data_IF_657733423071
#
_entry.id   IF_657733423071
#
_cell.length_a   1.000
_cell.length_b   1.000
_cell.length_c   1.000
_cell.angle_alpha   90.00
_cell.angle_beta   90.00
_cell.angle_gamma   90.00
#
_symmetry.space_group_name_H-M   'P 1'
#
loop_
_entity.id
_entity.type
_entity.pdbx_description
1 polymer ?
#
# COMPACT_ATOMS: atom_id res chain seq x y z
N UNK A 1 -7.49 -25.04 24.90
CA UNK A 1 -8.33 -24.17 24.19
C UNK A 1 -8.09 -24.62 22.90
N UNK A 2 -8.60 -23.93 21.57
CA UNK A 2 -8.72 -23.88 20.47
C UNK A 2 -7.32 -23.79 19.76
N UNK A 3 -6.54 -23.07 20.43
CA UNK A 3 -5.29 -22.55 19.84
C UNK A 3 -4.62 -23.41 19.78
N UNK A 4 -4.37 -24.22 21.17
CA UNK A 4 -3.58 -25.43 21.27
C UNK A 4 -3.62 -26.45 20.61
N UNK A 5 -4.88 -26.68 20.02
CA UNK A 5 -5.44 -27.93 19.22
C UNK A 5 -4.73 -27.54 17.75
N UNK A 6 -4.94 -25.89 17.38
CA UNK A 6 -4.26 -25.52 15.72
C UNK A 6 -3.01 -25.51 15.94
N UNK A 7 -2.23 -25.18 16.78
CA UNK A 7 -0.73 -25.60 16.75
C UNK A 7 -0.37 -26.73 16.77
N UNK A 8 -0.87 -27.84 17.49
CA UNK A 8 -0.86 -29.39 17.49
C UNK A 8 -0.85 -29.81 15.86
N UNK A 9 -2.09 -29.16 15.36
CA UNK A 9 -1.96 -29.59 14.07
C UNK A 9 -1.40 -29.14 12.88
N UNK A 10 -1.09 -27.83 13.07
CA UNK A 10 -0.08 -27.12 12.11
C UNK A 10 1.59 -27.90 12.19
N UNK A 11 2.14 -28.24 13.34
CA UNK A 11 3.07 -28.13 14.04
C UNK A 11 4.01 -29.53 13.01
N UNK A 12 3.31 -30.46 12.97
CA UNK A 12 3.44 -31.55 11.99
C UNK A 12 3.92 -31.46 10.40
N UNK A 13 2.87 -30.48 9.79
CA UNK A 13 2.69 -29.48 8.85
C UNK A 13 3.69 -28.89 8.47
N UNK A 14 4.47 -28.47 9.64
CA UNK A 14 5.49 -27.02 9.28
C UNK A 14 6.92 -28.25 9.14
N UNK A 15 6.73 -28.97 10.13
CA UNK A 15 8.27 -30.03 10.03
C UNK A 15 8.39 -30.83 8.93
N UNK A 16 7.45 -30.89 7.83
CA UNK A 16 7.68 -31.52 7.11
C UNK A 16 7.56 -30.57 5.72
N UNK A 17 8.10 -29.43 5.75
CA UNK A 17 8.55 -28.87 4.93
C UNK A 17 10.10 -28.86 4.15
N UNK A 18 10.11 -28.22 2.88
CA UNK A 18 11.83 -28.81 2.83
C UNK A 18 12.50 -27.76 3.90
N UNK A 19 12.19 -26.61 4.01
CA UNK A 19 12.97 -25.86 5.72
C UNK A 19 11.82 -25.26 6.55
N UNK A 20 11.72 -26.78 7.45
CA UNK A 20 10.93 -26.21 8.86
C UNK A 20 11.25 -25.01 9.89
N UNK A 21 12.55 -24.16 9.93
CA UNK A 21 13.02 -23.52 10.48
C UNK A 21 12.44 -21.81 9.92
N UNK A 22 12.49 -22.05 8.48
CA UNK A 22 11.99 -20.81 7.62
C UNK A 22 9.88 -21.13 7.92
N UNK A 23 9.60 -22.23 8.10
CA UNK A 23 7.99 -22.39 7.92
C UNK A 23 7.65 -22.01 8.88
N UNK A 24 8.35 -22.33 10.39
CA UNK A 24 8.19 -21.96 11.42
C UNK A 24 8.18 -20.60 11.93
N UNK A 25 9.40 -19.81 11.62
CA UNK A 25 9.25 -18.46 11.58
C UNK A 25 7.91 -17.55 10.65
N UNK A 26 8.03 -17.96 9.52
CA UNK A 26 6.55 -17.41 8.67
C UNK A 26 5.81 -18.02 9.81
N UNK A 27 4.89 -19.07 10.08
CA UNK A 27 3.70 -19.35 10.40
C UNK A 27 3.96 -18.58 11.94
N UNK A 28 4.68 -18.52 12.67
CA UNK A 28 4.63 -17.27 14.21
C UNK A 28 4.48 -15.80 13.48
N UNK A 29 4.96 -15.47 12.67
CA UNK A 29 4.64 -13.78 12.52
C UNK A 29 3.26 -13.82 11.91
N UNK A 30 2.86 -14.58 10.95
CA UNK A 30 1.54 -14.32 10.52
C UNK A 30 0.46 -14.89 11.20
N UNK A 31 0.47 -15.58 12.38
CA UNK A 31 -0.92 -16.19 13.38
C UNK A 31 -0.75 -14.52 14.22
N UNK A 32 0.67 -14.16 15.04
CA UNK A 32 0.88 -12.68 15.27
C UNK A 32 0.22 -11.60 14.35
N UNK A 33 0.13 -11.46 13.34
CA UNK A 33 -0.60 -10.78 12.52
C UNK A 33 -1.92 -10.66 12.39
N UNK A 34 -2.20 -12.46 12.45
CA UNK A 34 -3.76 -12.57 11.92
C UNK A 34 -4.67 -12.34 13.51
N UNK A 35 -3.92 -12.26 14.57
CA UNK A 35 -4.42 -12.12 16.09
C UNK A 35 -4.91 -10.37 15.53
N UNK A 36 -3.70 -9.26 14.83
CA UNK A 36 -3.79 -8.13 15.18
C UNK A 36 -4.97 -8.16 14.02
N UNK A 37 -4.95 -8.45 13.20
CA UNK A 37 -6.37 -8.63 12.19
C UNK A 37 -7.49 -8.35 12.80
N UNK A 38 -7.68 -9.75 13.83
CA UNK A 38 -9.19 -10.01 14.73
C UNK A 38 -9.42 -8.90 15.14
N UNK A 39 -8.16 -8.53 16.01
CA UNK A 39 -8.48 -7.25 16.63
C UNK A 39 -8.47 -5.60 16.16
N UNK A 40 -8.29 -5.30 15.09
CA UNK A 40 -8.80 -4.20 14.05
C UNK A 40 -10.42 -4.22 13.60
N UNK A 41 -10.29 -5.98 13.22
CA UNK A 41 -12.04 -5.94 12.66
C UNK A 41 -12.46 -5.36 13.45
N UNK A 42 -12.60 -6.05 15.10
CA UNK A 42 -13.71 -6.39 16.42
C UNK A 42 -13.44 -4.84 17.03
N UNK A 43 -12.27 -4.15 16.77
CA UNK A 43 -12.48 -2.91 17.29
C UNK A 43 -12.57 -1.83 16.38
N UNK A 44 -12.49 -1.46 14.90
CA UNK A 44 -12.91 -0.59 14.08
C UNK A 44 -12.08 0.53 14.22
N UNK A 45 -12.10 1.39 13.07
CA UNK A 45 -11.20 2.79 13.10
C UNK A 45 -11.86 3.87 13.19
N UNK A 46 -12.08 4.48 14.48
CA UNK A 46 -12.70 5.57 15.17
C UNK A 46 -12.93 6.43 13.65
N UNK A 47 -14.20 7.07 13.88
CA UNK A 47 -14.53 8.01 12.46
C UNK A 47 -15.52 8.83 13.16
N UNK A 48 -15.83 10.21 12.56
CA UNK A 48 -16.34 11.42 12.69
C UNK A 48 -17.74 11.45 11.66
N UNK A 49 -18.95 10.15 12.10
CA UNK A 49 -20.10 10.33 10.93
C UNK A 49 -20.83 11.32 11.10
N UNK A 50 -20.29 12.66 11.46
CA UNK A 50 -21.37 13.74 11.10
C UNK A 50 -20.61 14.31 9.69
N UNK A 51 -18.79 14.05 9.58
CA UNK A 51 -18.53 14.80 9.13
C UNK A 51 -18.44 13.76 8.01
N UNK A 52 -18.67 12.42 8.54
CA UNK A 52 -18.71 11.66 7.04
C UNK A 52 -19.41 11.64 6.03
N UNK A 53 -20.65 11.92 6.52
CA UNK A 53 -22.00 12.57 6.28
C UNK A 53 -22.09 13.31 5.23
N UNK A 54 -21.56 14.99 5.44
CA UNK A 54 -21.06 15.98 5.28
C UNK A 54 -20.57 15.65 3.61
N UNK A 55 -19.29 14.82 4.04
CA UNK A 55 -18.17 15.06 2.79
C UNK A 55 -19.44 13.75 1.77
N UNK A 56 -19.67 13.22 2.20
CA UNK A 56 -20.94 12.00 1.03
C UNK A 56 -21.59 13.51 0.41
N UNK A 57 -22.33 14.17 1.81
CA UNK A 57 -23.32 15.05 0.66
C UNK A 57 -22.85 15.94 -0.08
N UNK A 58 -21.57 16.30 0.04
CA UNK A 58 -21.00 17.51 -0.59
C UNK A 58 -20.69 16.44 -2.41
N UNK A 59 -20.40 15.85 -1.90
CA UNK A 59 -19.41 15.03 -3.12
C UNK A 59 -20.28 14.11 -4.14
N UNK A 60 -21.58 13.66 -3.44
CA UNK A 60 -22.31 12.96 -4.09
C UNK A 60 -24.16 13.14 -4.15
N UNK A 61 -23.89 14.18 -3.38
CA UNK A 61 -25.60 15.14 -3.17
C UNK A 61 -26.16 14.59 -2.45
N UNK A 62 -27.25 14.58 -2.07
CA UNK A 62 -28.01 14.31 -0.86
C UNK A 62 -28.30 12.60 -0.64
N UNK A 63 -28.61 12.27 0.36
CA UNK A 63 -29.47 11.27 0.31
C UNK A 63 -30.53 10.72 -0.36
N UNK A 64 -30.98 9.66 -1.34
CA UNK A 64 -31.35 9.82 -2.30
C UNK A 64 -32.90 8.95 -0.99
N UNK A 65 -34.30 9.40 -1.63
CA UNK A 65 -34.81 9.32 -1.19
C UNK A 65 -36.29 8.28 -1.68
N UNK A 66 -35.80 8.17 -2.91
CA UNK A 66 -36.60 6.88 -3.71
C UNK A 66 -35.27 6.75 -4.65
N UNK A 67 -35.45 5.47 -5.66
CA UNK A 67 -34.35 5.27 -6.59
C UNK A 67 -34.92 6.51 -7.81
N UNK A 68 -36.48 6.85 -8.45
CA UNK A 68 -36.18 8.37 -8.68
C UNK A 68 -35.36 8.90 -8.73
N UNK A 69 -35.21 9.71 -7.31
CA UNK A 69 -34.42 10.81 -7.11
C UNK A 69 -32.99 10.22 -7.13
N UNK A 70 -32.48 8.73 -6.37
CA UNK A 70 -31.29 8.45 -6.84
C UNK A 70 -30.87 8.50 -8.29
N UNK A 71 -31.91 8.42 -9.39
CA UNK A 71 -31.71 8.41 -11.37
C UNK A 71 -31.09 10.00 -11.11
N UNK A 72 -32.40 11.29 -10.57
CA UNK A 72 -32.18 12.45 -10.32
C UNK A 72 -30.63 12.74 -9.78
N UNK A 73 -30.05 12.37 -9.04
CA UNK A 73 -29.03 13.13 -8.12
C UNK A 73 -27.74 12.36 -9.15
N UNK A 74 -28.10 11.64 -9.89
CA UNK A 74 -26.64 10.92 -10.83
C UNK A 74 -27.14 11.80 -12.46
N UNK A 75 -28.21 12.12 -12.59
CA UNK A 75 -28.19 13.04 -14.00
C UNK A 75 -27.67 14.08 -13.44
N UNK A 76 -27.96 14.88 -12.96
CA UNK A 76 -27.66 16.20 -11.94
C UNK A 76 -25.82 15.96 -11.89
N UNK A 77 -25.86 15.03 -11.28
CA UNK A 77 -24.10 15.12 -11.53
C UNK A 77 -22.89 15.11 -12.46
N UNK A 78 -23.76 13.77 -13.56
CA UNK A 78 -23.41 14.02 -14.97
C UNK A 78 -23.52 15.33 -15.59
N UNK A 79 -24.60 15.96 -15.33
CA UNK A 79 -24.84 17.01 -16.27
C UNK A 79 -23.48 18.53 -15.84
N UNK A 80 -22.70 18.46 -15.14
CA UNK A 80 -22.24 18.84 -14.59
C UNK A 80 -20.96 18.81 -15.63
N UNK A 81 -20.39 17.51 -16.67
CA UNK A 81 -19.57 17.39 -17.32
C UNK A 81 -20.15 17.83 -18.70
N UNK A 82 -21.42 17.20 -18.91
CA UNK A 82 -22.47 17.01 -20.65
C UNK A 82 -22.43 18.68 -20.84
N UNK A 83 -22.27 19.88 -19.61
CA UNK A 83 -22.61 21.05 -19.84
C UNK A 83 -21.20 21.52 -20.69
N UNK A 84 -20.58 21.25 -20.64
CA UNK A 84 -18.72 21.51 -21.46
C UNK A 84 -18.88 20.56 -22.77
N UNK A 85 -19.74 20.58 -23.17
CA UNK A 85 -19.68 19.40 -24.58
C UNK A 85 -20.21 20.52 -25.75
N UNK A 86 -19.54 20.55 -26.82
CA UNK A 86 -19.39 21.17 -27.85
C UNK A 86 -19.30 20.45 -29.28
N UNK A 87 -20.49 19.78 -30.25
CA UNK A 87 -21.88 20.21 -29.38
C UNK A 87 -22.41 18.78 -28.13
N UNK A 88 -23.30 19.57 -27.69
CA UNK A 88 -23.46 18.62 -26.15
C UNK A 88 -24.33 17.07 -26.98
N UNK A 89 -23.93 16.69 -26.24
CA UNK A 89 -24.23 15.41 -26.76
C UNK A 89 -24.76 13.97 -25.27
N UNK A 90 -25.58 13.33 -25.27
CA UNK A 90 -25.48 12.04 -24.02
C UNK A 90 -23.93 11.66 -23.87
N UNK A 91 -23.40 11.00 -23.02
CA UNK A 91 -22.42 10.06 -22.91
C UNK A 91 -22.38 9.62 -21.75
N UNK A 92 -22.13 8.04 -21.68
CA UNK A 92 -22.09 7.33 -20.34
C UNK A 92 -20.72 7.50 -20.08
N UNK A 93 -20.31 8.77 -19.05
CA UNK A 93 -19.51 9.09 -18.49
C UNK A 93 -18.95 7.79 -17.24
N UNK A 94 -19.59 6.63 -17.06
CA UNK A 94 -18.98 5.37 -16.07
C UNK A 94 -18.73 4.79 -17.43
N UNK A 95 -18.90 4.49 -18.89
CA UNK A 95 -17.70 3.61 -19.63
C UNK A 95 -16.37 4.50 -19.98
N UNK A 96 -15.47 3.96 -19.94
CA UNK A 96 -14.28 4.25 -20.34
C UNK A 96 -14.06 4.50 -21.67
N UNK A 97 -14.58 3.80 -22.39
CA UNK A 97 -14.48 3.95 -24.01
C UNK A 97 -15.44 4.99 -25.05
N UNK A 98 -15.96 5.34 -24.10
CA UNK A 98 -17.50 6.54 -24.06
C UNK A 98 -16.64 7.99 -23.54
N UNK A 99 -16.05 7.39 -22.49
CA UNK A 99 -15.18 8.75 -22.23
C UNK A 99 -13.98 9.26 -23.05
N UNK A 100 -13.30 7.89 -23.54
CA UNK A 100 -12.19 8.39 -24.81
C UNK A 100 -12.80 9.14 -25.94
N UNK A 101 -14.05 8.40 -26.40
CA UNK A 101 -14.32 8.76 -27.49
C UNK A 101 -14.69 10.41 -27.62
N UNK A 102 -15.45 10.54 -26.43
CA UNK A 102 -15.45 12.36 -26.28
C UNK A 102 -15.11 12.74 -25.71
N UNK A 103 -13.60 12.50 -25.17
CA UNK A 103 -12.44 13.33 -25.05
C UNK A 103 -11.98 13.76 -26.64
N UNK A 104 -11.56 12.77 -27.28
CA UNK A 104 -11.26 12.43 -28.81
C UNK A 104 -11.99 13.44 -29.54
N UNK A 105 -13.60 13.80 -29.73
CA UNK A 105 -13.84 14.60 -30.39
C UNK A 105 -14.14 16.19 -29.53
N UNK A 106 -13.79 16.02 -28.56
CA UNK A 106 -13.61 17.77 -28.09
C UNK A 106 -11.97 17.92 -28.06
N UNK A 107 -11.49 17.29 -28.96
CA UNK A 107 -9.92 17.79 -29.61
C UNK A 107 -8.81 17.01 -28.97
N UNK A 108 -9.19 15.94 -27.77
CA UNK A 108 -8.06 15.63 -26.55
C UNK A 108 -8.03 14.39 -27.30
N UNK A 109 -6.54 13.87 -27.75
CA UNK A 109 -5.81 12.57 -27.91
C UNK A 109 -5.04 11.60 -27.31
N UNK A 110 -5.57 11.50 -26.54
CA UNK A 110 -5.44 10.52 -25.39
C UNK A 110 -5.30 8.79 -25.17
N UNK A 111 -4.18 8.04 -25.11
CA UNK A 111 -3.48 6.95 -24.99
C UNK A 111 -4.86 6.03 -24.36
N UNK A 112 -4.98 6.57 -22.68
CA UNK A 112 -5.94 6.40 -21.84
C UNK A 112 -6.35 7.71 -20.97
N UNK A 113 -7.46 7.23 -19.70
CA UNK A 113 -8.19 8.66 -19.36
C UNK A 113 -7.55 8.18 -17.84
N UNK A 114 -6.26 8.51 -17.75
CA UNK A 114 -5.51 7.78 -16.01
C UNK A 114 -5.55 9.80 -15.82
N UNK A 115 -6.22 9.85 -14.25
CA UNK A 115 -5.94 11.42 -14.23
C UNK A 115 -4.80 12.03 -14.36
N UNK A 116 -3.29 11.39 -14.14
CA UNK A 116 -2.17 11.84 -14.63
C UNK A 116 -2.37 12.69 -15.82
N UNK A 117 -2.56 11.90 -16.70
CA UNK A 117 -2.94 12.60 -17.73
C UNK A 117 -3.57 13.55 -18.46
N UNK A 118 -5.06 13.03 -17.84
CA UNK A 118 -6.09 14.19 -17.68
C UNK A 118 -5.85 15.89 -17.01
N UNK A 119 -4.72 15.60 -15.89
CA UNK A 119 -4.16 16.64 -15.46
C UNK A 119 -2.95 17.51 -15.78
N UNK A 120 -2.04 16.42 -17.07
CA UNK A 120 -1.41 16.95 -17.75
C UNK A 120 -1.60 18.33 -18.96
N UNK A 121 -3.49 18.22 -19.25
CA UNK A 121 -3.82 18.83 -19.77
C UNK A 121 -4.20 20.32 -19.48
N UNK A 122 -3.89 20.52 -18.27
CA UNK A 122 -4.10 21.95 -17.22
C UNK A 122 -6.02 22.24 -17.21
N UNK A 123 -6.16 23.20 -16.99
CA UNK A 123 -7.41 24.01 -16.40
C UNK A 123 -7.55 24.68 -17.89
N UNK A 124 -7.32 24.33 -19.15
CA UNK A 124 -7.78 25.70 -20.15
C UNK A 124 -8.98 24.97 -20.77
N UNK A 125 -9.07 23.48 -20.65
CA UNK A 125 -10.47 23.40 -21.20
C UNK A 125 -11.15 23.15 -19.87
N UNK A 126 -12.04 23.85 -19.54
CA UNK A 126 -13.44 23.32 -18.66
C UNK A 126 -13.87 22.25 -18.25
N UNK A 127 -13.93 21.55 -19.63
CA UNK A 127 -14.52 20.10 -19.52
C UNK A 127 -13.27 19.11 -19.21
N UNK A 128 -12.20 19.24 -18.68
CA UNK A 128 -11.50 18.08 -18.02
C UNK A 128 -10.77 18.63 -16.60
N UNK A 129 -11.38 19.77 -16.02
CA UNK A 129 -11.69 19.57 -14.54
C UNK A 129 -12.68 19.20 -13.86
N UNK A 130 -13.66 19.87 -14.95
CA UNK A 130 -15.26 18.94 -14.63
C UNK A 130 -15.32 17.84 -14.43
N UNK A 131 -14.82 16.86 -15.56
CA UNK A 131 -14.53 15.73 -15.55
C UNK A 131 -13.75 14.91 -14.37
N UNK A 132 -12.74 15.72 -13.89
CA UNK A 132 -11.54 14.80 -12.57
C UNK A 132 -12.69 15.50 -11.75
N UNK A 133 -13.26 16.28 -11.43
CA UNK A 133 -14.66 16.20 -10.12
C UNK A 133 -15.58 15.15 -9.95
N UNK A 134 -16.07 15.34 -11.13
CA UNK A 134 -17.19 13.94 -11.56
C UNK A 134 -16.55 13.48 -11.24
N UNK A 135 -15.44 11.98 -11.56
CA UNK A 135 -14.54 11.14 -11.42
C UNK A 135 -14.76 10.80 -9.62
N UNK A 136 -14.42 11.96 -8.52
CA UNK A 136 -14.12 11.95 -7.68
C UNK A 136 -15.57 11.37 -6.93
N UNK A 137 -16.74 12.77 -7.23
CA UNK A 137 -17.76 12.87 -6.91
C UNK A 137 -18.33 11.12 -7.28
N UNK A 138 -18.43 10.64 -8.36
CA UNK A 138 -18.68 9.29 -8.77
C UNK A 138 -17.97 8.01 -7.72
N UNK A 139 -16.67 8.36 -7.98
CA UNK A 139 -16.12 7.10 -6.72
C UNK A 139 -16.64 7.10 -5.43
N UNK A 140 -16.99 8.27 -5.26
CA UNK A 140 -17.38 8.98 -3.61
C UNK A 140 -18.72 7.93 -3.38
N UNK A 141 -19.83 8.42 -4.37
CA UNK A 141 -21.29 8.04 -4.68
C UNK A 141 -21.24 6.60 -4.88
N UNK A 142 -20.44 5.34 -5.15
CA UNK A 142 -20.56 4.17 -5.61
C UNK A 142 -19.95 3.36 -4.58
N UNK A 143 -19.04 3.95 -3.87
CA UNK A 143 -18.27 3.36 -3.12
C UNK A 143 -17.84 3.46 -1.64
N UNK A 144 -17.57 4.64 -1.28
CA UNK A 144 -17.29 5.35 -0.19
C UNK A 144 -18.92 6.44 0.27
N UNK A 145 -19.92 5.53 -0.59
CA UNK A 145 -21.37 6.57 0.08
C UNK A 145 -22.37 6.27 1.33
N UNK A 146 -23.82 6.79 1.08
CA UNK A 146 -24.19 6.43 1.92
C UNK A 146 -24.80 4.69 2.63
N UNK A 147 -24.63 4.05 1.59
CA UNK A 147 -24.83 2.64 1.97
C UNK A 147 -23.63 2.15 1.89
N UNK A 148 -22.48 2.65 1.79
CA UNK A 148 -20.72 2.25 2.84
C UNK A 148 -20.61 2.53 3.99
N UNK A 149 -21.50 3.68 4.20
CA UNK A 149 -21.90 4.22 5.60
C UNK A 149 -22.52 3.17 6.51
N UNK A 150 -23.82 2.68 5.87
CA UNK A 150 -24.81 1.81 6.30
C UNK A 150 -24.21 0.69 6.80
N UNK A 151 -23.64 0.07 6.18
CA UNK A 151 -23.22 -1.30 5.90
C UNK A 151 -21.53 -1.25 6.76
N UNK A 152 -21.08 -0.70 6.96
CA UNK A 152 -19.59 -0.40 7.39
C UNK A 152 -18.76 0.40 8.99
N UNK A 153 -20.12 1.45 8.83
CA UNK A 153 -20.14 2.35 9.90
C UNK A 153 -21.27 1.75 11.51
N UNK A 154 -20.12 1.88 12.42
CA UNK A 154 -21.55 1.38 13.76
C UNK A 154 -20.49 1.44 14.94
N UNK A 155 -21.43 2.52 15.64
CA UNK A 155 -20.94 2.91 16.97
C UNK A 155 -19.80 3.85 16.74
N UNK A 156 -19.74 4.86 15.82
CA UNK A 156 -18.58 5.70 15.52
C UNK A 156 -17.15 5.46 14.84
N UNK A 157 -17.56 4.00 14.51
CA UNK A 157 -16.44 3.24 13.84
C UNK A 157 -16.64 2.45 12.63
N UNK A 158 -15.69 2.37 11.82
CA UNK A 158 -15.50 1.71 10.57
C UNK A 158 -14.85 0.28 10.76
N UNK A 159 -15.63 -0.57 10.06
CA UNK A 159 -15.32 -1.88 10.68
C UNK A 159 -15.60 -2.37 8.58
N UNK A 160 -14.16 -3.22 8.70
CA UNK A 160 -13.59 -4.06 7.50
C UNK A 160 -13.08 -4.97 7.92
N UNK A 161 -13.09 -6.58 7.49
CA UNK A 161 -12.84 -7.21 7.62
C UNK A 161 -10.98 -7.64 6.80
N UNK A 162 -10.08 -7.83 7.79
CA UNK A 162 -8.44 -7.65 7.70
C UNK A 162 -8.08 -9.11 7.58
N UNK A 163 -6.89 -8.99 6.69
CA UNK A 163 -6.10 -10.70 6.79
C UNK A 163 -4.73 -9.86 6.43
N UNK A 164 -4.10 -11.08 6.94
CA UNK A 164 -2.28 -11.13 7.74
C UNK A 164 -1.50 -10.56 6.06
N UNK A 165 -2.60 -11.61 5.42
CA UNK A 165 -1.93 -11.67 3.39
C UNK A 165 -2.82 -11.80 2.80
N UNK A 166 -2.38 -10.85 1.09
CA UNK A 166 -3.02 -10.93 0.15
C UNK A 166 -3.19 -12.31 -0.85
N UNK A 167 -2.31 -13.45 -0.17
CA UNK A 167 -2.30 -14.85 -0.51
C UNK A 167 -0.74 -14.63 -1.60
N UNK A 168 -0.30 -13.73 -2.14
CA UNK A 168 0.82 -13.88 -2.48
C UNK A 168 2.18 -13.17 -1.90
N UNK A 169 2.53 -11.87 -1.94
CA UNK A 169 3.92 -11.84 -1.25
C UNK A 169 3.67 -11.24 0.20
N UNK A 170 2.65 -11.51 0.59
CA UNK A 170 2.15 -11.39 2.13
C UNK A 170 1.85 -9.66 3.05
N UNK A 171 1.51 -9.07 2.18
CA UNK A 171 0.73 -7.97 2.28
C UNK A 171 -0.70 -7.97 3.03
N UNK A 172 -0.77 -7.07 4.75
CA UNK A 172 -2.11 -7.03 4.71
C UNK A 172 -3.17 -6.45 3.91
N UNK A 173 -4.15 -7.12 4.26
CA UNK A 173 -5.37 -6.59 3.61
C UNK A 173 -6.61 -6.30 4.16
N UNK A 174 -7.17 -5.46 3.75
CA UNK A 174 -8.65 -5.02 4.41
C UNK A 174 -9.67 -4.85 3.22
N UNK A 175 -11.20 -4.47 3.75
CA UNK A 175 -11.76 -4.43 3.15
C UNK A 175 -12.84 -3.45 3.86
N UNK A 176 -13.66 -2.67 3.33
CA UNK A 176 -14.51 -1.54 3.31
C UNK A 176 -14.15 -0.77 2.56
N UNK A 177 -12.72 -0.48 2.07
CA UNK A 177 -12.49 0.55 1.49
C UNK A 177 -11.47 0.91 2.55
N UNK A 178 -11.12 0.69 3.38
CA UNK A 178 -9.91 1.06 4.50
C UNK A 178 -8.43 1.48 4.04
N UNK A 179 -7.84 0.40 2.94
CA UNK A 179 -6.69 0.68 2.40
C UNK A 179 -6.35 2.15 1.29
N UNK A 180 -8.31 1.54 0.66
CA UNK A 180 -8.17 2.77 -0.70
C UNK A 180 -9.40 4.03 -0.55
N UNK A 181 -8.87 5.00 1.32
CA UNK A 181 -10.23 5.56 1.55
C UNK A 181 -9.50 6.85 0.97
N UNK A 182 -10.12 7.68 -0.03
CA UNK A 182 -9.82 8.59 -0.81
C UNK A 182 -9.04 9.73 0.00
N UNK A 183 -8.29 10.40 -0.55
CA UNK A 183 -7.41 11.56 0.58
C UNK A 183 -8.08 12.50 0.85
N UNK A 184 -9.74 12.69 0.71
CA UNK A 184 -10.75 14.05 0.75
C UNK A 184 -11.98 13.00 1.53
N UNK A 185 -12.07 11.80 1.84
CA UNK A 185 -12.51 11.66 3.00
C UNK A 185 -11.57 11.10 4.09
N UNK A 186 -10.63 11.27 4.41
CA UNK A 186 -9.49 11.01 5.36
C UNK A 186 -9.80 11.96 6.53
N UNK A 187 -10.63 13.03 6.65
CA UNK A 187 -11.01 14.06 7.71
C UNK A 187 -11.81 13.66 8.72
N UNK A 188 -12.58 12.26 8.29
CA UNK A 188 -13.87 11.87 8.75
C UNK A 188 -13.00 10.70 9.71
N UNK A 189 -11.50 10.18 9.62
CA UNK A 189 -11.29 9.27 10.43
C UNK A 189 -10.58 10.51 11.77
N UNK A 190 -11.08 10.34 12.48
CA UNK A 190 -10.83 10.94 13.89
C UNK A 190 -10.93 9.92 14.98
N UNK A 191 -9.71 10.38 15.78
CA UNK A 191 -9.75 9.96 17.42
C UNK A 191 -10.99 10.36 18.12
N UNK A 192 -11.36 9.24 18.75
CA UNK A 192 -12.72 9.43 20.27
C UNK A 192 -11.85 10.51 20.76
N UNK A 193 -12.93 10.90 21.31
CA UNK A 193 -12.95 12.48 22.60
C UNK A 193 -12.14 12.02 23.88
N UNK A 194 -11.04 12.42 24.09
CA UNK A 194 -9.90 12.09 25.36
C UNK A 194 -8.89 11.30 24.81
N UNK A 195 -8.86 10.83 23.05
CA UNK A 195 -8.02 10.52 22.66
C UNK A 195 -7.45 11.12 21.19
N UNK A 196 -6.06 10.40 20.66
CA UNK A 196 -5.28 11.07 19.77
C UNK A 196 -4.89 9.93 19.31
N UNK A 197 -4.73 9.54 17.86
CA UNK A 197 -3.68 8.79 16.81
C UNK A 197 -2.61 9.39 17.10
N UNK A 198 -1.17 8.10 17.16
CA UNK A 198 0.35 7.92 17.31
C UNK A 198 0.06 7.28 16.02
N UNK A 199 0.63 8.54 14.71
CA UNK A 199 0.57 7.82 13.38
C UNK A 199 2.25 7.50 13.15
N UNK A 200 2.34 6.52 12.54
CA UNK A 200 4.02 6.07 12.56
C UNK A 200 3.60 5.94 11.05
N UNK A 201 4.95 6.19 9.89
CA UNK A 201 5.48 5.78 8.60
C UNK A 201 7.00 5.35 8.58
N UNK A 202 6.99 4.04 8.12
CA UNK A 202 8.06 3.17 7.90
C UNK A 202 9.20 4.06 6.83
N UNK A 203 10.38 5.02 7.46
CA UNK A 203 10.98 5.98 6.11
C UNK A 203 11.54 5.02 4.90
N UNK A 204 11.06 5.25 3.93
CA UNK A 204 11.76 3.96 3.19
C UNK A 204 12.29 2.39 2.96
N UNK A 205 11.50 2.08 3.50
CA UNK A 205 11.35 0.97 3.99
C UNK A 205 11.54 -0.20 2.80
N UNK A 206 11.44 -0.43 1.76
CA UNK A 206 11.87 -1.15 0.82
C UNK A 206 13.51 -1.36 0.16
N UNK A 207 14.04 0.03 -0.15
CA UNK A 207 15.94 0.11 -0.21
C UNK A 207 16.26 -0.37 1.28
N UNK A 208 15.58 -0.22 2.48
CA UNK A 208 16.13 -0.83 3.62
C UNK A 208 16.16 -2.19 3.76
N UNK A 209 15.27 -2.50 3.12
CA UNK A 209 14.72 -4.11 3.27
C UNK A 209 15.71 -4.84 2.29
N UNK A 210 15.99 -4.33 1.43
CA UNK A 210 17.09 -4.68 0.02
C UNK A 210 18.48 -4.64 0.83
N UNK A 211 18.62 -3.32 1.66
CA UNK A 211 19.96 -3.75 2.22
C UNK A 211 20.10 -4.80 3.22
N UNK A 212 19.30 -4.95 4.09
CA UNK A 212 19.31 -6.06 5.23
C UNK A 212 19.38 -7.52 4.38
N UNK A 213 18.01 -7.89 3.43
CA UNK A 213 18.39 -9.25 2.96
C UNK A 213 19.55 -9.45 2.00
N UNK A 214 20.10 -8.07 1.43
CA UNK A 214 21.07 -8.58 0.91
C UNK A 214 22.70 -9.06 1.23
N UNK A 215 22.29 -8.32 1.96
CA UNK A 215 24.01 -7.72 3.39
C UNK A 215 24.85 -7.29 2.27
N UNK A 216 24.80 -6.29 1.20
CA UNK A 216 25.14 -5.48 0.40
C UNK A 216 26.20 -4.08 1.08
N UNK A 217 27.10 -4.26 2.14
CA UNK A 217 27.63 -3.06 2.93
C UNK A 217 27.89 -1.57 2.02
N UNK A 218 27.89 -1.50 0.96
CA UNK A 218 27.83 -0.22 0.47
C UNK A 218 25.98 0.46 0.60
N UNK A 219 25.59 -0.83 0.43
CA UNK A 219 23.99 -0.33 0.88
C UNK A 219 23.05 0.13 2.51
N UNK A 220 24.11 -0.96 2.97
CA UNK A 220 23.74 -1.06 4.42
C UNK A 220 24.34 0.33 5.08
N UNK A 221 25.37 0.79 4.65
CA UNK A 221 26.30 2.04 5.32
C UNK A 221 25.38 3.38 4.57
N UNK A 222 24.76 3.01 3.58
CA UNK A 222 23.45 4.25 3.02
C UNK A 222 22.40 4.35 3.72
N UNK A 223 22.18 2.62 4.47
CA UNK A 223 20.88 3.36 5.40
C UNK A 223 21.07 4.46 6.68
N UNK A 224 22.67 4.54 7.07
CA UNK A 224 23.15 5.52 8.24
C UNK A 224 21.81 6.55 8.24
N UNK A 225 22.07 7.36 7.04
CA UNK A 225 21.66 8.59 6.58
C UNK A 225 20.20 8.56 7.01
N UNK A 226 19.73 9.46 7.44
CA UNK A 226 18.14 9.77 7.51
C UNK A 226 17.08 9.86 6.16
N UNK A 227 17.80 10.41 5.15
CA UNK A 227 17.69 9.76 3.51
C UNK A 227 18.28 9.06 3.13
N UNK A 228 18.08 7.61 2.96
CA UNK A 228 18.95 6.40 2.37
C UNK A 228 19.07 7.28 0.49
N UNK A 229 18.52 8.14 -0.32
CA UNK A 229 18.84 8.20 -1.54
C UNK A 229 19.91 9.22 -1.80
N UNK A 230 20.39 10.09 -0.57
CA UNK A 230 21.42 10.88 -0.44
C UNK A 230 23.19 10.49 -0.74
N UNK A 231 23.58 9.64 -0.18
CA UNK A 231 24.27 8.94 0.05
C UNK A 231 24.59 7.95 -1.03
N UNK A 232 23.35 7.02 -1.95
CA UNK A 232 23.47 6.95 -2.81
C UNK A 232 23.34 8.01 -4.20
N UNK A 233 22.92 8.76 -4.10
CA UNK A 233 23.18 9.77 -5.25
C UNK A 233 24.48 10.23 -4.99
N UNK A 234 25.26 10.88 -4.10
CA UNK A 234 26.89 11.07 -4.21
C UNK A 234 28.00 9.94 -4.33
N UNK A 235 26.77 8.70 -4.27
CA UNK A 235 27.91 7.25 -4.86
C UNK A 235 28.09 6.96 -6.02
N UNK A 236 26.79 7.28 -6.75
CA UNK A 236 26.63 7.46 -7.93
C UNK A 236 27.13 8.55 -9.08
N UNK A 237 27.44 9.96 -8.49
CA UNK A 237 27.60 11.07 -8.79
C UNK A 237 26.35 11.21 -9.72
N UNK A 238 25.46 11.83 -9.40
CA UNK A 238 23.64 12.13 -9.68
C UNK A 238 23.57 12.45 -8.82
N UNK A 239 21.87 13.18 -9.46
CA UNK A 239 21.21 13.62 -8.07
C UNK A 239 20.75 12.72 -7.20
N UNK A 240 20.04 13.22 -6.73
CA UNK A 240 18.83 12.61 -5.41
C UNK A 240 17.51 11.81 -6.01
N UNK A 241 17.02 12.58 -6.62
CA UNK A 241 15.70 12.11 -7.28
C UNK A 241 16.11 11.36 -8.50
N UNK A 242 17.14 11.23 -9.25
CA UNK A 242 17.45 10.22 -10.49
C UNK A 242 18.04 9.00 -9.63
N UNK A 243 18.77 8.57 -8.34
CA UNK A 243 18.85 8.20 -7.33
C UNK A 243 17.91 6.98 -6.87
N UNK A 244 16.76 8.04 -6.57
CA UNK A 244 15.65 7.39 -6.01
C UNK A 244 14.84 6.49 -7.26
N UNK A 245 14.98 6.94 -8.46
CA UNK A 245 14.06 6.76 -9.95
C UNK A 245 14.60 5.21 -9.93
N UNK A 246 16.12 5.35 -10.14
CA UNK A 246 17.33 3.88 -10.00
C UNK A 246 16.75 2.94 -9.15
N UNK A 247 16.76 3.23 -8.03
CA UNK A 247 16.78 2.46 -6.73
C UNK A 247 15.34 1.27 -7.04
N UNK A 248 14.56 2.30 -7.24
CA UNK A 248 12.90 1.91 -7.53
C UNK A 248 12.54 1.31 -8.23
N UNK A 249 13.28 1.85 -9.65
CA UNK A 249 13.67 0.94 -11.17
C UNK A 249 13.99 -0.18 -10.49
N UNK A 250 15.31 -0.49 -10.39
CA UNK A 250 16.33 -2.01 -10.19
C UNK A 250 15.10 -2.78 -9.43
N UNK A 251 14.39 -2.14 -8.12
CA UNK A 251 13.42 -3.57 -7.43
C UNK A 251 11.97 -3.92 -8.11
N UNK A 252 11.75 -2.80 -8.82
CA UNK A 252 10.67 -2.86 -9.42
C UNK A 252 10.54 -3.04 -11.36
N UNK A 253 12.06 -3.53 -12.12
CA UNK A 253 12.39 -4.27 -13.10
C UNK A 253 12.05 -2.74 -14.03
N UNK A 254 11.96 -1.27 -13.86
CA UNK A 254 12.11 -0.90 -15.06
C UNK A 254 13.47 -0.51 -15.43
N UNK A 255 13.49 -0.66 -16.49
CA UNK A 255 14.84 -0.46 -17.06
C UNK A 255 15.19 0.27 -17.91
N UNK A 256 14.08 1.62 -18.34
CA UNK A 256 14.07 2.33 -19.64
C UNK A 256 13.96 3.79 -19.36
N UNK A 257 14.72 5.06 -19.73
CA UNK A 257 14.25 6.30 -19.42
C UNK A 257 16.04 6.85 -19.23
N UNK A 258 15.66 8.00 -18.80
CA UNK A 258 16.50 8.84 -18.48
C UNK A 258 17.51 8.05 -16.97
N UNK A 259 17.09 7.35 -16.25
CA UNK A 259 17.67 6.90 -15.17
C UNK A 259 18.60 5.11 -16.10
N UNK A 260 18.69 4.95 -16.59
CA UNK A 260 19.26 4.06 -17.28
C UNK A 260 20.90 4.12 -17.22
N UNK A 261 21.55 5.22 -17.41
CA UNK A 261 23.04 5.17 -16.76
C UNK A 261 23.41 5.26 -15.29
N UNK A 262 22.31 5.45 -14.20
CA UNK A 262 21.93 5.19 -13.01
C UNK A 262 21.98 3.69 -12.62
N UNK A 263 21.06 3.38 -13.58
CA UNK A 263 20.96 1.81 -13.10
C UNK A 263 22.19 0.70 -13.16
N UNK A 264 23.00 1.72 -14.47
CA UNK A 264 24.20 0.43 -14.42
C UNK A 264 25.02 1.12 -13.61
N UNK A 265 25.26 2.11 -12.60
CA UNK A 265 26.07 2.60 -11.38
C UNK A 265 25.85 1.78 -10.61
N UNK A 266 24.62 1.46 -10.42
CA UNK A 266 23.97 1.01 -8.90
C UNK A 266 24.81 -1.09 -9.19
N UNK A 267 24.87 -1.37 -10.39
CA UNK A 267 25.64 -2.49 -10.60
C UNK A 267 26.80 -2.65 -9.86
N UNK A 268 27.27 -1.68 -10.02
CA UNK A 268 29.30 -1.51 -9.71
C UNK A 268 28.73 -1.27 -8.43
N UNK A 269 28.42 -0.43 -7.86
CA UNK A 269 28.42 0.38 -6.45
C UNK A 269 27.61 -0.54 -5.48
N UNK A 270 26.95 -1.24 -5.98
CA UNK A 270 26.01 -2.37 -4.82
C UNK A 270 25.64 -3.59 -5.21
N UNK A 271 27.06 -4.38 -6.46
CA UNK A 271 26.56 -5.83 -6.71
C UNK A 271 26.20 -6.57 -6.14
N UNK A 272 25.83 -6.78 -4.51
CA UNK A 272 25.23 -7.80 -3.80
C UNK A 272 23.52 -7.47 -3.58
N UNK A 273 23.83 -6.36 -3.37
CA UNK A 273 22.18 -6.06 -3.60
C UNK A 273 21.48 -6.45 -5.36
N UNK A 274 22.44 -6.00 -6.20
CA UNK A 274 21.89 -5.98 -7.72
C UNK A 274 21.87 -7.45 -8.05
N UNK A 275 22.88 -8.19 -7.77
CA UNK A 275 23.02 -9.68 -7.78
C UNK A 275 21.85 -10.47 -7.47
N UNK A 276 20.97 -9.92 -5.95
CA UNK A 276 20.04 -11.11 -5.33
C UNK A 276 18.78 -10.84 -6.23
N UNK A 277 18.51 -9.11 -6.95
CA UNK A 277 17.47 -8.74 -7.58
C UNK A 277 17.94 -9.68 -8.73
N UNK A 278 18.60 -9.91 -9.39
CA UNK A 278 18.76 -10.41 -10.89
C UNK A 278 18.56 -12.12 -10.78
N UNK A 279 19.39 -13.03 -9.52
CA UNK A 279 18.82 -14.22 -9.24
C UNK A 279 17.57 -14.50 -9.33
N UNK A 280 16.94 -13.34 -8.60
CA UNK A 280 14.92 -13.18 -8.24
C UNK A 280 14.75 -13.41 -9.31
N UNK A 281 14.61 -12.25 -10.63
CA UNK A 281 14.62 -12.40 -11.83
C UNK A 281 15.05 -13.58 -12.49
N UNK A 282 15.83 -14.26 -12.31
CA UNK A 282 15.85 -15.16 -13.38
C UNK A 282 15.13 -16.36 -12.93
N UNK A 283 15.14 -16.76 -11.30
CA UNK A 283 14.31 -17.69 -11.02
C UNK A 283 12.52 -17.25 -11.58
N UNK A 284 12.01 -15.78 -11.30
CA UNK A 284 10.79 -16.09 -12.24
C UNK A 284 10.91 -16.51 -13.46
N UNK A 285 11.94 -15.43 -14.73
CA UNK A 285 11.73 -16.04 -15.80
C UNK A 285 11.83 -17.69 -16.42
N UNK A 286 12.43 -18.10 -15.55
CA UNK A 286 12.43 -19.77 -15.58
C UNK A 286 11.32 -20.51 -14.91
N UNK A 287 10.39 -19.36 -14.35
CA UNK A 287 9.07 -20.17 -13.53
C UNK A 287 9.47 -20.52 -12.22
N UNK A 288 10.31 -20.65 -11.71
CA UNK A 288 10.93 -20.97 -10.35
C UNK A 288 10.20 -20.37 -9.27
N UNK A 289 9.45 -20.71 -8.13
CA UNK A 289 9.16 -19.96 -6.94
C UNK A 289 10.34 -19.53 -6.25
N UNK A 290 9.76 -18.21 -5.55
CA UNK A 290 10.74 -17.75 -4.77
C UNK A 290 10.74 -17.66 -3.23
N UNK A 291 11.56 -16.83 -2.83
CA UNK A 291 10.97 -17.26 -1.25
C UNK A 291 11.74 -15.48 -0.39
N UNK A 292 10.62 -15.20 0.50
CA UNK A 292 11.28 -14.07 1.05
C UNK A 292 12.12 -14.54 2.18
N UNK A 293 12.91 -13.31 2.74
CA UNK A 293 13.68 -13.18 3.64
C UNK A 293 12.91 -14.42 4.78
N UNK A 294 11.78 -14.22 5.66
CA UNK A 294 11.02 -14.31 6.41
C UNK A 294 11.07 -16.10 6.25
N UNK A 295 10.42 -16.75 4.53
CA UNK A 295 10.70 -17.53 4.41
C UNK A 295 9.25 -17.91 3.60
N UNK A 296 8.72 -17.08 3.46
CA UNK A 296 7.47 -17.19 2.46
C UNK A 296 7.08 -17.69 1.22
N UNK A 297 7.19 -18.65 0.65
CA UNK A 297 6.82 -18.97 -0.74
C UNK A 297 5.91 -18.12 -1.71
N UNK A 298 6.40 -17.72 -3.07
CA UNK A 298 5.82 -16.99 -3.96
C UNK A 298 5.65 -17.84 -4.72
N UNK A 299 4.78 -18.23 -5.41
CA UNK A 299 4.78 -18.93 -6.53
C UNK A 299 4.56 -18.00 -7.85
N UNK A 300 5.12 -18.57 -8.81
CA UNK A 300 5.46 -17.95 -10.49
C UNK A 300 4.49 -18.97 -11.21
N UNK A 301 4.13 -19.63 -10.73
CA UNK A 301 3.42 -20.95 -12.09
C UNK A 301 1.81 -20.43 -12.01
N UNK A 302 1.40 -19.56 -12.09
CA UNK A 302 -0.25 -18.95 -11.60
C UNK A 302 -0.98 -18.77 -12.99
N UNK A 303 0.74 -18.63 -13.83
CA UNK A 303 -0.04 -18.19 -15.21
C UNK A 303 0.03 -19.76 -16.54
N UNK A 304 -1.65 -19.67 -16.66
CA UNK A 304 -1.37 -20.85 -18.17
C UNK A 304 -0.62 -20.54 -19.02
N UNK A 305 -0.03 -21.90 -19.76
CA UNK A 305 0.55 -21.67 -20.34
C UNK A 305 -0.40 -21.25 -22.01
N UNK A 306 0.18 -19.99 -22.30
CA UNK A 306 -0.46 -19.32 -23.70
C UNK A 306 -0.16 -20.05 -24.91
N UNK A 307 -0.39 -20.80 -25.82
CA UNK A 307 -0.30 -21.43 -26.90
C UNK A 307 0.71 -20.62 -27.40
N UNK A 308 1.95 -20.76 -28.11
CA UNK A 308 2.34 -20.59 -29.55
C UNK A 308 2.92 -19.49 -30.03
N UNK A 309 3.36 -18.63 -29.16
CA UNK A 309 4.27 -17.16 -29.63
C UNK A 309 5.25 -17.06 -28.84
N UNK A 310 6.48 -16.87 -29.91
CA UNK A 310 7.47 -16.39 -28.98
C UNK A 310 8.22 -15.10 -28.60
N UNK A 311 7.20 -14.07 -28.63
CA UNK A 311 6.99 -13.27 -28.64
C UNK A 311 6.44 -12.38 -26.92
N UNK A 312 5.52 -13.63 -27.41
CA UNK A 312 4.32 -13.73 -25.90
C UNK A 312 5.06 -14.14 -24.63
N UNK A 313 5.97 -15.36 -25.09
CA UNK A 313 6.60 -16.30 -24.53
C UNK A 313 8.05 -15.21 -23.36
N UNK A 314 8.32 -15.13 -24.56
CA UNK A 314 9.20 -13.53 -23.77
C UNK A 314 9.22 -12.63 -23.14
N UNK A 315 7.86 -11.85 -23.43
CA UNK A 315 6.94 -10.95 -22.48
C UNK A 315 6.63 -11.19 -21.00
N UNK A 316 6.06 -12.58 -20.91
CA UNK A 316 5.63 -13.02 -20.12
C UNK A 316 6.54 -13.47 -19.48
N UNK A 317 7.91 -14.03 -19.57
CA UNK A 317 9.24 -14.73 -18.49
C UNK A 317 9.36 -13.16 -18.12
N UNK A 318 9.85 -12.25 -18.98
CA UNK A 318 10.30 -10.64 -18.47
C UNK A 318 9.11 -10.29 -17.70
N UNK A 319 8.22 -10.50 -17.42
CA UNK A 319 7.37 -10.12 -16.41
C UNK A 319 6.82 -10.77 -15.51
N UNK A 320 7.38 -12.15 -15.11
CA UNK A 320 7.61 -12.60 -14.36
C UNK A 320 8.54 -12.87 -13.56
N UNK A 321 9.69 -12.24 -14.61
CA UNK A 321 11.04 -11.21 -13.92
C UNK A 321 10.97 -10.86 -12.93
N UNK A 322 10.24 -9.27 -13.78
CA UNK A 322 9.64 -8.18 -12.21
C UNK A 322 8.98 -8.62 -11.53
N UNK A 323 7.75 -9.84 -11.43
CA UNK A 323 7.07 -9.55 -10.38
C UNK A 323 8.00 -10.50 -9.39
N UNK A 324 8.68 -11.76 -9.67
CA UNK A 324 9.68 -12.13 -8.84
C UNK A 324 10.61 -11.13 -7.69
N UNK A 325 11.11 -10.50 -8.87
CA UNK A 325 11.48 -9.23 -8.34
C UNK A 325 11.19 -8.43 -6.89
N UNK A 326 10.26 -7.61 -7.34
CA UNK A 326 8.74 -7.55 -6.18
C UNK A 326 8.55 -7.71 -5.49
N UNK A 327 8.48 -9.35 -5.70
CA UNK A 327 7.78 -10.03 -4.64
C UNK A 327 9.00 -10.42 -3.19
N UNK A 328 10.20 -10.68 -3.66
CA UNK A 328 10.98 -10.67 -2.53
C UNK A 328 11.28 -9.29 -1.21
N UNK A 329 11.17 -8.78 -2.72
CA UNK A 329 11.41 -6.51 -1.62
C UNK A 329 10.27 -6.65 -0.83
N UNK A 330 8.84 -6.88 -1.57
CA UNK A 330 7.71 -6.58 -0.74
C UNK A 330 7.88 -7.12 0.39
N UNK A 331 7.61 -8.43 -0.03
CA UNK A 331 7.35 -9.64 1.07
C UNK A 331 8.66 -9.35 2.12
N UNK A 332 9.46 -8.94 2.20
CA UNK A 332 10.66 -8.92 2.96
C UNK A 332 9.96 -7.20 3.90
N UNK A 333 9.38 -6.64 3.04
CA UNK A 333 8.77 -5.01 3.94
C UNK A 333 7.98 -5.56 4.72
N UNK A 334 6.60 -6.05 4.02
CA UNK A 334 5.36 -7.03 4.66
C UNK A 334 6.01 -7.27 6.03
N UNK A 335 6.81 -8.37 6.01
CA UNK A 335 7.25 -9.20 7.32
C UNK A 335 7.79 -8.24 8.14
N UNK A 336 8.60 -7.65 8.08
CA UNK A 336 9.44 -6.58 8.82
C UNK A 336 8.27 -5.47 9.42
N UNK A 337 7.59 -5.36 8.81
CA UNK A 337 5.76 -4.30 8.87
C UNK A 337 5.36 -4.99 9.86
N UNK A 338 4.66 -6.45 9.85
CA UNK A 338 4.19 -7.21 10.74
C UNK A 338 4.56 -7.35 11.92
N UNK A 339 6.25 -7.87 12.00
CA UNK A 339 6.86 -7.84 13.33
C UNK A 339 6.85 -6.44 14.02
N UNK A 340 7.06 -5.05 13.40
CA UNK A 340 6.90 -3.94 13.88
C UNK A 340 5.37 -3.59 14.77
N UNK A 341 4.59 -4.15 14.24
CA UNK A 341 3.18 -3.76 14.32
C UNK A 341 2.70 -4.50 15.46
N UNK A 342 3.14 -5.46 15.38
CA UNK A 342 2.56 -6.54 16.40
C UNK A 342 3.53 -6.57 17.77
N UNK A 343 4.91 -5.61 17.15
CA UNK A 343 5.46 -4.91 18.78
C UNK A 343 5.05 -3.95 18.97
N UNK A 344 4.47 -3.07 18.72
CA UNK A 344 3.84 -2.05 18.88
C UNK A 344 2.40 -2.78 19.73
N UNK A 345 1.86 -3.49 19.11
CA UNK A 345 0.54 -4.10 19.82
C UNK A 345 0.80 -4.60 21.22
N UNK A 346 1.79 -5.39 21.86
CA UNK A 346 2.70 -5.80 22.57
C UNK A 346 2.84 -4.71 23.85
N UNK A 347 3.63 -4.25 23.17
CA UNK A 347 3.98 -3.32 24.18
C UNK A 347 2.66 -2.11 24.75
N UNK A 348 1.72 -1.87 23.53
CA UNK A 348 0.73 -0.88 24.04
C UNK A 348 -0.25 -1.31 24.63
N UNK A 349 -0.27 -2.22 24.85
CA UNK A 349 -1.41 -3.01 25.62
C UNK A 349 -1.50 -2.66 27.08
N UNK A 350 0.12 -2.10 27.88
CA UNK A 350 0.18 -1.52 29.35
C UNK A 350 -0.53 -0.25 29.29
N UNK A 351 -0.52 0.42 28.18
CA UNK A 351 -0.88 1.74 28.13
C UNK A 351 -2.67 1.80 27.11
N UNK A 352 -3.28 0.75 27.24
CA UNK A 352 -4.13 0.88 26.67
C UNK A 352 -4.19 1.27 25.14
N UNK A 353 -3.27 1.22 24.55
CA UNK A 353 -2.88 1.36 23.35
C UNK A 353 -3.58 0.62 22.13
N UNK A 354 -4.12 1.02 20.83
CA UNK A 354 -5.17 -0.04 20.20
C UNK A 354 -4.38 0.59 19.06
N UNK A 355 -3.66 -0.47 18.04
CA UNK A 355 -3.23 -0.61 16.69
C UNK A 355 -4.52 -0.42 16.07
N UNK A 356 -4.97 0.51 14.79
CA UNK A 356 -6.27 0.42 14.24
C UNK A 356 -6.52 0.75 12.96
N UNK A 357 -4.95 0.42 12.49
CA UNK A 357 -4.85 0.96 11.21
C UNK A 357 -3.46 0.54 10.74
N UNK A 358 -3.30 -0.97 9.43
CA UNK A 358 -2.04 -0.79 9.11
C UNK A 358 -2.56 -0.36 8.00
N UNK A 359 -1.65 0.10 6.65
CA UNK A 359 -1.57 0.57 5.98
C UNK A 359 -0.24 0.80 5.03
N UNK A 360 -0.15 -0.16 4.89
CA UNK A 360 1.70 -0.79 4.02
C UNK A 360 1.91 -0.89 4.87
N UNK A 361 3.35 0.38 4.76
CA UNK A 361 4.29 1.34 5.92
C UNK A 361 3.54 2.02 7.04
N UNK A 362 2.65 2.34 6.70
CA UNK A 362 1.78 3.48 8.01
C UNK A 362 1.25 2.44 8.88
N UNK A 363 1.15 2.80 10.16
CA UNK A 363 0.82 2.40 11.02
C UNK A 363 -0.38 3.23 12.15
N UNK A 364 -1.88 3.33 12.46
CA UNK A 364 -2.05 4.61 13.34
C UNK A 364 -2.60 3.79 14.80
N UNK A 365 -2.32 4.38 15.74
CA UNK A 365 -2.41 3.74 16.92
C UNK A 365 -3.19 4.62 17.96
N UNK A 366 -4.61 4.34 18.01
CA UNK A 366 -5.54 4.84 19.15
C UNK A 366 -4.78 4.80 20.75
N UNK A 367 -4.42 5.91 21.14
CA UNK A 367 -4.53 6.33 22.76
C UNK A 367 -4.80 7.44 23.24
N UNK A 368 -5.01 6.88 24.18
CA UNK A 368 -5.36 8.30 25.49
C UNK A 368 -4.55 9.18 25.35
N UNK A 369 -5.54 10.61 25.39
CA UNK A 369 -4.44 11.97 25.10
C UNK A 369 -2.97 11.96 26.14
N UNK A 370 -3.57 11.37 27.43
CA UNK A 370 -2.62 11.38 28.68
C UNK A 370 -1.49 10.65 28.19
N UNK A 371 -1.15 10.14 27.57
CA UNK A 371 -0.19 8.83 26.97
C UNK A 371 0.24 8.78 25.46
N UNK A 372 -0.69 10.03 25.01
CA UNK A 372 0.31 10.28 23.41
C UNK A 372 1.99 10.17 23.48
N UNK A 373 2.48 10.73 24.60
CA UNK A 373 4.30 10.76 23.78
C UNK A 373 4.99 9.63 24.38
N UNK A 374 4.02 8.86 25.64
CA UNK A 374 4.71 7.66 25.60
C UNK A 374 4.50 6.59 25.03
N UNK A 375 3.09 6.47 24.40
CA UNK A 375 2.77 5.79 23.21
C UNK A 375 3.71 6.05 21.97
N UNK A 376 3.99 7.62 21.37
CA UNK A 376 5.23 7.79 20.24
C UNK A 376 6.54 7.47 20.35
N UNK A 377 7.12 7.49 21.70
CA UNK A 377 8.29 6.91 21.84
C UNK A 377 8.34 5.40 22.07
N UNK A 378 7.05 4.81 22.77
CA UNK A 378 7.09 3.16 22.17
C UNK A 378 7.22 3.17 20.75
N UNK A 379 6.43 3.68 20.08
CA UNK A 379 6.33 3.18 18.34
C UNK A 379 7.41 3.51 17.88
N UNK A 380 8.44 4.32 18.27
CA UNK A 380 9.74 4.43 17.46
C UNK A 380 10.48 3.62 18.01
N UNK A 381 10.14 3.29 19.10
CA UNK A 381 12.01 2.24 19.64
C UNK A 381 11.00 0.42 19.66
N UNK A 382 10.02 0.24 19.13
CA UNK A 382 9.50 -1.08 18.86
C UNK A 382 10.23 -0.93 17.55
N UNK A 383 10.55 -0.27 16.61
CA UNK A 383 11.66 -0.46 15.18
C UNK A 383 13.32 -1.49 15.73
N UNK A 384 13.81 -0.94 16.87
CA UNK A 384 15.23 -1.32 16.84
C UNK A 384 14.64 -2.94 17.63
N UNK A 385 13.60 -2.99 18.21
CA UNK A 385 13.16 -4.63 18.34
C UNK A 385 12.74 -5.41 17.39
N UNK A 386 12.04 -4.50 16.56
CA UNK A 386 11.35 -5.66 15.42
C UNK A 386 12.26 -5.79 14.20
N UNK A 387 13.50 -5.04 13.97
CA UNK A 387 14.97 -5.29 13.80
C UNK A 387 15.78 -6.42 14.13
N UNK A 388 15.79 -6.08 15.38
CA UNK A 388 16.54 -7.34 16.27
C UNK A 388 16.03 -8.70 15.85
N UNK A 389 14.59 -8.82 15.77
CA UNK A 389 14.20 -10.29 15.78
C UNK A 389 13.84 -10.69 13.79
N UNK A 390 14.27 -9.24 13.07
CA UNK A 390 13.77 -9.92 11.74
C UNK A 390 15.07 -9.50 11.18
N UNK A 391 15.82 -8.77 10.90
CA UNK A 391 16.48 -8.27 10.62
C UNK A 391 17.84 -9.35 10.27
N UNK A 392 18.21 -9.85 9.07
CA UNK A 392 19.44 -11.17 9.15
C UNK A 392 20.83 -9.84 9.53
N UNK A 393 21.06 -8.69 8.97
CA UNK A 393 21.88 -8.04 9.48
C UNK A 393 21.84 -6.94 10.20
N UNK A 394 22.26 -6.55 11.66
CA UNK A 394 22.09 -5.81 12.71
C UNK A 394 22.56 -4.14 12.61
N UNK A 395 23.49 -3.98 11.30
CA UNK A 395 23.78 -2.94 11.22
C UNK A 395 22.86 -2.04 10.49
N UNK A 396 22.13 -2.74 9.81
CA UNK A 396 20.70 -1.61 9.14
C UNK A 396 20.01 -1.20 9.94
N UNK A 397 20.19 0.49 9.33
CA UNK A 397 19.38 1.23 10.21
C UNK A 397 18.13 1.30 10.08
N UNK A 398 16.51 1.23 10.86
CA UNK A 398 15.30 1.40 10.28
C UNK A 398 14.88 2.70 10.85
N UNK A 399 13.75 3.55 9.89
CA UNK A 399 13.41 4.69 10.41
C UNK A 399 11.93 4.87 9.98
N UNK A 400 11.35 5.47 11.80
CA UNK A 400 9.99 5.78 10.91
C UNK A 400 10.04 7.33 11.14
N UNK A 401 8.99 7.93 10.60
CA UNK A 401 8.17 9.39 10.75
C UNK A 401 6.85 9.12 11.96
N UNK A 402 7.15 9.78 13.35
CA UNK A 402 6.10 9.67 13.97
C UNK A 402 5.46 10.68 14.45
N UNK A 403 4.15 10.96 14.89
CA UNK A 403 3.61 12.04 14.83
C UNK A 403 2.30 11.98 15.37
N UNK A 404 1.78 12.83 16.45
CA UNK A 404 0.53 12.70 17.01
C UNK A 404 -0.67 13.60 16.28
N UNK A 405 -1.42 12.57 16.11
CA UNK A 405 -2.76 13.76 15.27
C UNK A 405 -3.68 13.45 16.26
N UNK A 406 -4.72 14.13 15.66
CA UNK A 406 -6.58 14.05 15.89
C UNK A 406 -7.39 13.39 14.87
N UNK A 407 -6.73 13.89 13.40
CA UNK A 407 -7.46 13.35 12.34
C UNK A 407 -6.77 12.98 11.46
N UNK A 408 -6.43 12.06 10.78
CA UNK A 408 -5.92 11.28 9.90
C UNK A 408 -5.36 11.95 8.22
N UNK A 409 -6.06 12.76 8.20
CA UNK A 409 -5.97 13.76 6.89
C UNK A 409 -4.83 14.85 7.56
N UNK A 410 -4.44 15.09 8.64
CA UNK A 410 -3.19 15.60 9.67
C UNK A 410 -1.94 14.81 9.50
N UNK A 411 -1.79 13.49 9.09
CA UNK A 411 -0.54 12.87 8.57
C UNK A 411 0.02 13.31 7.00
N UNK A 412 1.24 14.01 7.01
CA UNK A 412 1.83 14.83 6.08
C UNK A 412 2.81 13.79 4.79
#
# INVERSE_FOLDING_TARGET
>A
SLVLRAMRLQQPMLDALPDPDRAHSTARSESAAELLCAEMTTGGLPIDEEEALRLIGEFAGPRAASALDEERIREERDEEVLVHLTPRQPVNLRNPAEVKAMLRRQGHELPDTRAWRLEQLGDTDPLIPALLKWRKAERISTTYGYGWIDEHVRDGRLRGGWASSDGAAGRMTASAGLHNLPAAMRSLVKAEDGYVFVRADLGQIEPRVLASVSGDAALIAATQGDDLYEPIASRLGVTRDIAKVAVLGAMYGATTGESAPALAGLNKNYPVAMGLLEEAAEAGRKNQDVFTSGGRRVRMSSTTPGDGDLDRAVAAAAARGRFARNAIVQGAAAEFFKVWAITVRRRGRALAAEVVLCLHDELLVHARVDHASEVAALVADAIGEAAHYWSPDPNVRFSADVSVIKHWSEAK
#
